data_IF_393196100335
#
_entry.id   IF_393196100335
#
_cell.length_a   1.000
_cell.length_b   1.000
_cell.length_c   1.000
_cell.angle_alpha   90.00
_cell.angle_beta   90.00
_cell.angle_gamma   90.00
#
_symmetry.space_group_name_H-M   'P 1'
#
loop_
_entity.id
_entity.type
_entity.pdbx_description
1 polymer ?
#
# COMPACT_ATOMS: atom_id res chain seq x y z
N UNK A 1 -21.03 8.69 3.75
CA UNK A 1 -19.82 7.77 4.41
C UNK A 1 -18.79 8.50 4.47
N UNK A 2 -17.88 8.48 5.19
CA UNK A 2 -16.48 9.15 5.37
C UNK A 2 -15.70 7.81 3.89
N UNK A 3 -14.86 8.25 2.98
CA UNK A 3 -14.10 7.39 2.32
C UNK A 3 -13.48 6.73 3.08
N UNK A 4 -13.15 4.93 3.21
CA UNK A 4 -12.37 4.47 4.44
C UNK A 4 -10.83 4.27 3.50
N UNK A 5 -9.91 4.13 4.12
CA UNK A 5 -8.58 3.79 3.83
C UNK A 5 -8.66 2.77 2.75
N UNK A 6 -9.21 1.75 3.38
CA UNK A 6 -9.49 0.65 2.35
C UNK A 6 -10.47 0.23 1.91
N UNK A 7 -10.56 -0.21 -0.03
CA UNK A 7 -11.79 -0.13 -0.83
C UNK A 7 -12.42 -2.01 -0.25
N UNK A 8 -13.44 -2.15 0.00
CA UNK A 8 -13.79 -2.91 0.27
C UNK A 8 -14.21 -4.17 -0.93
N UNK A 9 -13.78 -3.77 -1.77
CA UNK A 9 -13.07 -5.38 -3.02
C UNK A 9 -11.56 -4.80 -3.29
N UNK A 10 -11.29 -5.24 -3.76
CA UNK A 10 -10.21 -5.21 -4.83
C UNK A 10 -10.19 -4.81 -5.99
N UNK A 11 -9.86 -3.54 -6.52
CA UNK A 11 -10.35 -2.66 -7.59
C UNK A 11 -8.41 -2.99 -8.43
N UNK A 12 -8.79 -2.55 -9.49
CA UNK A 12 -7.15 -2.26 -10.65
C UNK A 12 -7.00 -1.08 -9.48
N UNK A 13 -5.72 -1.20 -10.06
CA UNK A 13 -4.59 0.03 -9.77
C UNK A 13 -5.26 1.78 -10.03
N UNK A 14 -5.71 1.25 -11.65
CA UNK A 14 -6.37 2.27 -12.00
C UNK A 14 -7.26 3.26 -11.61
N UNK A 15 -8.28 1.94 -11.19
CA UNK A 15 -9.78 2.11 -10.72
C UNK A 15 -9.39 2.58 -8.70
N UNK A 16 -8.57 2.24 -8.12
CA UNK A 16 -8.05 2.51 -6.80
C UNK A 16 -7.53 4.17 -6.99
N UNK A 17 -7.03 4.24 -8.02
CA UNK A 17 -6.60 6.14 -7.98
C UNK A 17 -7.32 6.64 -8.77
N UNK A 18 -8.23 6.73 -9.60
CA UNK A 18 -9.57 7.56 -9.61
C UNK A 18 -11.10 6.98 -8.80
N UNK A 19 -10.68 6.46 -7.71
CA UNK A 19 -11.92 6.10 -6.54
C UNK A 19 -11.99 7.09 -6.27
N UNK A 20 -13.76 7.26 -5.70
CA UNK A 20 -14.17 8.33 -5.24
C UNK A 20 -14.21 7.77 -3.70
N UNK A 21 -14.66 6.57 -3.71
CA UNK A 21 -14.83 5.22 -2.43
C UNK A 21 -13.38 5.28 -1.44
N UNK A 22 -12.17 5.60 -2.00
CA UNK A 22 -10.92 5.06 -1.99
C UNK A 22 -10.73 6.72 -1.12
N UNK A 23 -9.61 7.07 0.11
CA UNK A 23 -9.03 8.02 0.52
C UNK A 23 -7.90 8.08 -0.35
N UNK A 24 -8.09 9.20 -0.71
CA UNK A 24 -6.54 9.67 -1.11
C UNK A 24 -5.48 10.89 0.05
N UNK A 25 -4.52 10.15 0.47
CA UNK A 25 -3.29 10.88 1.01
C UNK A 25 -2.26 11.12 0.22
N UNK A 26 -1.71 12.17 0.03
CA UNK A 26 -1.00 12.82 -0.41
C UNK A 26 0.45 13.39 0.87
N UNK A 27 1.48 13.29 0.59
CA UNK A 27 2.45 13.95 1.51
C UNK A 27 3.79 13.84 0.93
N UNK A 28 3.96 15.48 1.48
CA UNK A 28 4.89 16.11 0.64
C UNK A 28 6.78 15.99 1.51
N UNK A 29 7.25 16.30 0.91
CA UNK A 29 8.50 15.90 0.48
C UNK A 29 9.28 16.22 2.89
N UNK A 30 8.80 17.13 2.88
CA UNK A 30 9.23 17.40 4.66
C UNK A 30 8.83 16.47 5.50
N UNK A 31 7.56 16.32 5.36
CA UNK A 31 6.96 14.81 6.01
C UNK A 31 7.58 13.68 5.91
N UNK A 32 7.90 12.83 4.28
CA UNK A 32 8.76 12.22 4.16
C UNK A 32 10.06 12.31 4.76
N UNK A 33 11.06 13.08 4.92
CA UNK A 33 12.71 13.15 5.53
C UNK A 33 12.18 12.33 6.79
N UNK A 34 11.49 12.43 7.45
CA UNK A 34 11.19 12.68 9.17
C UNK A 34 11.23 10.47 8.99
N UNK A 35 10.64 9.88 8.00
CA UNK A 35 10.17 8.66 7.78
C UNK A 35 11.41 8.22 6.91
N UNK A 36 12.31 8.74 6.42
CA UNK A 36 13.41 7.89 4.87
C UNK A 36 14.02 6.98 5.51
N UNK A 37 14.14 6.47 6.64
CA UNK A 37 14.78 5.55 6.99
C UNK A 37 13.89 4.60 6.52
N UNK A 38 12.51 4.59 6.54
CA UNK A 38 11.79 3.46 6.72
C UNK A 38 11.98 2.80 4.95
N UNK A 39 11.85 3.28 4.30
CA UNK A 39 12.36 3.17 2.94
C UNK A 39 13.54 2.36 2.59
N UNK A 40 14.73 3.20 3.12
CA UNK A 40 16.25 2.23 3.69
C UNK A 40 15.53 0.83 4.08
N UNK A 41 14.88 0.63 4.65
CA UNK A 41 14.95 -1.23 4.86
C UNK A 41 14.08 -1.66 4.00
N UNK A 42 13.56 -1.75 3.32
CA UNK A 42 12.83 -2.09 2.09
C UNK A 42 13.81 -2.28 1.25
N UNK A 43 14.90 -1.45 0.78
CA UNK A 43 15.97 -1.86 0.26
C UNK A 43 17.14 -3.15 0.75
N UNK A 44 16.64 -2.87 2.21
CA UNK A 44 17.92 -3.97 2.78
C UNK A 44 16.65 -5.44 3.02
N UNK A 45 15.66 -5.40 2.57
CA UNK A 45 14.79 -6.28 2.95
C UNK A 45 14.65 -7.83 1.72
N UNK A 46 14.91 -8.72 1.96
CA UNK A 46 14.83 -9.60 0.43
C UNK A 46 13.73 -10.00 0.20
N UNK A 47 13.11 -9.23 -0.37
CA UNK A 47 12.27 -9.17 -1.59
C UNK A 47 11.81 -10.76 -2.53
N UNK A 48 11.53 -11.32 -1.87
CA UNK A 48 11.35 -12.63 -2.74
C UNK A 48 10.10 -12.98 -3.54
N UNK A 49 10.13 -13.09 -4.58
CA UNK A 49 8.88 -12.85 -5.75
C UNK A 49 8.30 -13.91 -5.76
N UNK A 50 7.25 -13.83 -6.14
CA UNK A 50 6.57 -15.72 -6.25
C UNK A 50 6.72 -15.79 -7.34
N UNK A 51 6.65 -17.31 -7.85
CA UNK A 51 6.71 -17.75 -9.02
C UNK A 51 5.96 -17.50 -10.10
N UNK A 52 4.56 -17.53 -9.67
CA UNK A 52 3.31 -17.48 -10.54
C UNK A 52 3.03 -16.28 -10.87
N UNK A 53 1.97 -15.84 -12.19
CA UNK A 53 1.92 -14.91 -12.63
C UNK A 53 0.15 -14.63 -11.76
N UNK A 54 0.22 -13.44 -11.05
CA UNK A 54 -1.03 -13.08 -10.22
C UNK A 54 -1.46 -11.96 -11.12
N UNK A 55 -2.69 -11.79 -11.08
CA UNK A 55 -3.78 -10.36 -11.26
C UNK A 55 -3.33 -9.68 -9.93
N UNK A 56 -3.63 -7.79 -10.90
CA UNK A 56 -3.63 -7.14 -9.84
C UNK A 56 -4.68 -6.44 -9.65
N UNK A 57 -5.85 -6.83 -8.70
CA UNK A 57 -6.37 -6.35 -8.14
C UNK A 57 -6.00 -5.67 -6.72
N UNK A 58 -5.82 -4.66 -6.24
CA UNK A 58 -5.79 -4.19 -5.07
C UNK A 58 -6.91 -3.71 -4.24
N UNK A 59 -6.31 -3.85 -2.72
CA UNK A 59 -7.27 -2.41 -2.07
C UNK A 59 -6.89 -1.36 -1.29
N UNK A 60 -5.28 -1.47 -1.44
CA UNK A 60 -4.78 -0.61 -1.17
C UNK A 60 -3.23 -0.04 -2.31
N UNK A 61 -2.67 1.15 -2.52
CA UNK A 61 -2.89 1.82 -3.23
C UNK A 61 -1.31 2.60 -3.01
N UNK A 62 -0.08 2.21 -3.08
CA UNK A 62 0.47 3.96 -2.46
C UNK A 62 1.78 3.82 -3.71
N UNK A 63 2.43 5.25 -4.13
CA UNK A 63 3.50 5.03 -5.29
C UNK A 63 3.85 6.83 -4.50
N UNK A 64 5.78 6.49 -4.24
CA UNK A 64 6.66 7.13 -3.92
C UNK A 64 6.98 7.72 -5.09
N UNK A 65 7.02 8.85 -5.46
CA UNK A 65 7.09 9.59 -6.65
C UNK A 65 8.32 10.80 -6.38
N UNK A 66 9.24 11.14 -7.54
CA UNK A 66 10.02 12.22 -7.51
C UNK A 66 10.50 13.40 -8.38
N UNK A 67 9.92 14.44 -7.79
CA UNK A 67 10.38 14.98 -9.42
C UNK A 67 10.98 15.36 -10.18
N UNK A 68 11.98 14.69 -10.21
CA UNK A 68 12.65 14.34 -11.68
C UNK A 68 12.75 12.62 -12.08
N UNK A 69 12.58 12.03 -11.41
CA UNK A 69 12.73 10.91 -11.99
C UNK A 69 11.36 10.32 -12.15
N UNK A 70 10.12 10.63 -11.78
CA UNK A 70 8.80 10.19 -11.58
C UNK A 70 8.62 9.35 -10.82
N UNK A 71 7.75 8.13 -10.82
CA UNK A 71 7.70 6.95 -9.89
C UNK A 71 9.08 5.95 -9.62
N UNK A 72 9.17 6.04 -8.39
CA UNK A 72 10.04 5.65 -8.05
C UNK A 72 10.04 3.98 -7.48
N UNK A 73 8.60 3.64 -6.52
CA UNK A 73 8.46 2.94 -5.74
C UNK A 73 7.01 2.70 -6.04
N UNK A 74 6.27 2.04 -6.24
CA UNK A 74 4.31 1.52 -6.23
C UNK A 74 4.64 0.02 -5.68
N UNK A 75 3.49 0.10 -4.72
CA UNK A 75 2.98 -0.56 -3.65
C UNK A 75 1.80 -1.07 -3.94
N UNK A 76 1.50 -2.37 -4.58
CA UNK A 76 -0.27 -2.49 -4.29
C UNK A 76 -0.21 -3.15 -3.08
N UNK A 77 -1.24 -3.45 -2.14
CA UNK A 77 -1.38 -4.48 -1.07
C UNK A 77 -2.92 -5.59 -0.86
N UNK A 78 -2.97 -6.09 -0.92
CA UNK A 78 -3.99 -7.04 -0.21
C UNK A 78 -4.76 -7.47 -2.08
N UNK A 79 -4.28 -7.74 -2.78
CA UNK A 79 -4.76 -8.04 -3.95
C UNK A 79 -4.92 -9.54 -4.30
N UNK A 80 -5.42 -10.08 -5.06
CA UNK A 80 -5.48 -11.33 -5.64
C UNK A 80 -6.37 -12.35 -4.22
N UNK A 81 -5.67 -13.33 -4.44
CA UNK A 81 -6.35 -14.61 -3.90
C UNK A 81 -6.34 -14.67 -2.32
N UNK A 82 -5.24 -14.46 -2.14
CA UNK A 82 -3.96 -14.69 -0.85
C UNK A 82 -3.64 -13.22 -0.38
N UNK A 83 -3.96 -12.24 0.17
CA UNK A 83 -4.01 -11.02 -0.09
C UNK A 83 -2.21 -10.17 0.02
N UNK A 84 -2.00 -10.88 -1.59
CA UNK A 84 -0.76 -10.55 -1.97
C UNK A 84 -0.56 -9.41 -1.95
N UNK A 85 0.77 -8.67 -1.69
CA UNK A 85 1.59 -7.36 -1.97
C UNK A 85 2.42 -7.76 -3.46
N UNK A 86 2.23 -6.31 -3.90
CA UNK A 86 2.82 -6.28 -5.37
C UNK A 86 3.67 -4.78 -5.13
N UNK A 87 5.35 -5.13 -5.86
CA UNK A 87 6.01 -4.45 -5.51
C UNK A 87 6.49 -3.71 -6.91
N UNK A 88 6.45 -2.82 -7.12
CA UNK A 88 6.93 -2.48 -9.12
C UNK A 88 6.02 -3.35 -10.04
N UNK A 89 5.11 -3.91 -9.62
CA UNK A 89 3.84 -5.00 -10.27
C UNK A 89 4.05 -6.11 -10.20
N UNK A 90 5.85 -6.51 -9.00
CA UNK A 90 5.81 -8.38 -8.83
C UNK A 90 5.26 -8.76 -7.85
N UNK A 91 4.47 -9.63 -7.76
CA UNK A 91 4.00 -10.28 -6.48
C UNK A 91 5.43 -10.78 -5.29
N UNK A 92 5.11 -10.98 -4.09
CA UNK A 92 6.28 -10.64 -3.70
C UNK A 92 5.82 -12.01 -2.26
N UNK A 93 6.28 -12.32 -1.49
CA UNK A 93 5.74 -13.09 -0.35
C UNK A 93 5.69 -12.05 0.49
N UNK A 94 4.68 -11.87 1.53
CA UNK A 94 4.42 -11.17 2.02
C UNK A 94 5.42 -10.63 3.25
N UNK A 95 5.60 -9.43 3.42
CA UNK A 95 6.08 -8.51 3.90
C UNK A 95 5.42 -7.63 4.66
N UNK A 96 5.66 -7.82 6.63
CA UNK A 96 5.24 -6.36 6.87
C UNK A 96 6.02 -5.01 6.94
N UNK A 97 7.07 -5.14 6.00
CA UNK A 97 7.71 -4.06 6.02
C UNK A 97 6.99 -2.39 5.59
N UNK A 98 6.33 -3.10 4.45
CA UNK A 98 5.14 -2.18 3.88
C UNK A 98 4.00 -1.72 4.33
N UNK A 99 3.70 -2.22 5.88
CA UNK A 99 2.56 -1.63 6.32
C UNK A 99 3.57 -0.88 7.93
N UNK A 100 4.82 -0.95 7.78
CA UNK A 100 5.19 -0.23 8.93
C UNK A 100 5.71 1.60 8.11
N UNK A 101 6.25 0.94 6.83
CA UNK A 101 6.51 2.30 5.95
C UNK A 101 5.06 3.32 6.06
N UNK A 102 3.65 2.95 5.53
CA UNK A 102 3.24 3.68 5.47
C UNK A 102 1.96 3.65 6.55
N UNK A 103 2.19 3.36 7.97
CA UNK A 103 0.92 3.64 9.37
C UNK A 103 2.09 4.76 9.58
N UNK A 104 3.27 5.57 9.53
CA UNK A 104 3.37 6.85 10.18
C UNK A 104 2.93 7.98 9.14
N UNK A 105 2.21 7.51 8.18
CA UNK A 105 1.70 8.67 7.81
C UNK A 105 -0.26 8.70 7.21
N UNK A 106 -0.52 8.17 8.48
CA UNK A 106 -2.26 7.65 8.12
C UNK A 106 -2.78 8.80 9.71
N UNK A 107 -3.87 8.80 9.55
CA UNK A 107 -4.23 9.36 11.30
C UNK A 107 -4.61 8.15 12.34
N UNK A 108 -4.97 8.36 13.36
CA UNK A 108 -5.13 7.03 13.85
C UNK A 108 -6.28 5.99 13.80
N UNK A 109 -7.74 6.82 13.21
CA UNK A 109 -8.63 5.83 12.75
C UNK A 109 -8.20 5.07 11.35
N UNK A 110 -7.54 5.54 10.48
CA UNK A 110 -7.42 5.11 9.19
C UNK A 110 -6.04 3.85 9.91
N UNK A 111 -4.97 4.34 10.79
CA UNK A 111 -4.32 2.78 11.49
C UNK A 111 -5.68 1.79 11.47
N UNK A 112 -6.23 2.48 12.71
CA UNK A 112 -6.99 1.56 13.40
C UNK A 112 -8.13 0.53 12.63
N UNK A 113 -8.43 1.00 11.36
CA UNK A 113 -8.96 0.21 10.35
C UNK A 113 -8.07 -0.38 9.29
N UNK A 114 -6.77 -0.18 9.26
CA UNK A 114 -5.76 -1.09 9.01
C UNK A 114 -5.53 -2.14 9.87
N UNK A 115 -5.24 -1.93 10.99
CA UNK A 115 -5.19 -3.09 12.21
C UNK A 115 -6.07 -3.70 11.99
N UNK A 116 -7.31 -3.78 11.83
CA UNK A 116 -9.05 -4.30 11.56
C UNK A 116 -8.39 -5.52 10.43
N UNK A 117 -8.36 -4.54 9.35
CA UNK A 117 -8.00 -5.61 8.11
C UNK A 117 -6.90 -6.48 8.16
N UNK A 118 -5.71 -6.42 8.98
CA UNK A 118 -4.54 -7.58 8.76
C UNK A 118 -5.00 -8.26 9.98
N UNK A 119 -5.68 -8.18 11.15
CA UNK A 119 -6.62 -8.80 12.08
C UNK A 119 -7.48 -9.74 11.78
N UNK A 120 -7.80 -9.53 10.22
CA UNK A 120 -9.36 -10.47 9.43
C UNK A 120 -10.51 -9.78 10.35
N UNK A 121 -10.28 -8.59 11.05
CA UNK A 121 -11.42 -8.10 11.19
C UNK A 121 -12.28 -6.76 10.12
N UNK A 122 -13.41 -7.45 9.58
CA UNK A 122 -13.81 -6.68 8.80
C UNK A 122 -15.26 -5.89 9.21
N UNK A 123 -15.00 -4.45 8.82
CA UNK A 123 -16.48 -3.53 9.43
C UNK A 123 -18.16 -4.36 8.66
N UNK A 124 -18.46 -4.56 9.44
CA UNK A 124 -20.14 -5.15 8.81
C UNK A 124 -20.81 -3.98 8.16
#
# INVERSE_FOLDING_TARGET
MSPFILTRQPLSVNDLINSSKAQKIVIEGDSLKEHIALFEQIENDDLIPVKDKSYIDARLYYVLESKKNGELLDVSMWGGENNSIFVNGVEIIENDIFYDVVKPFLSKDAIKELENYVAGIWPE
#
